data_IF_427335987739
#
_entry.id   IF_427335987739
#
_cell.length_a   1.000
_cell.length_b   1.000
_cell.length_c   1.000
_cell.angle_alpha   90.00
_cell.angle_beta   90.00
_cell.angle_gamma   90.00
#
_symmetry.space_group_name_H-M   'P 1'
#
loop_
_entity.id
_entity.type
_entity.pdbx_description
1 polymer ?
#
# COMPACT_ATOMS: atom_id res chain seq x y z
N UNK A 1 -18.90 12.33 -12.30
CA UNK A 1 -18.96 14.36 -12.86
C UNK A 1 -17.33 14.58 -13.09
N UNK A 2 -16.29 14.18 -12.08
CA UNK A 2 -15.33 15.10 -12.49
C UNK A 2 -14.59 14.46 -13.79
N UNK A 3 -14.33 12.96 -13.61
CA UNK A 3 -14.06 12.47 -14.87
C UNK A 3 -15.01 12.43 -16.10
N UNK A 4 -16.21 12.73 -16.30
CA UNK A 4 -16.57 13.41 -17.48
C UNK A 4 -16.45 14.48 -17.84
N UNK A 5 -17.20 15.59 -17.16
CA UNK A 5 -16.77 16.63 -17.18
C UNK A 5 -15.68 17.46 -17.80
N UNK A 6 -14.43 16.50 -17.03
CA UNK A 6 -13.05 16.92 -16.78
C UNK A 6 -12.88 18.17 -15.26
N UNK A 7 -11.64 18.08 -15.13
CA UNK A 7 -10.86 18.90 -13.77
C UNK A 7 -9.90 19.94 -14.75
N UNK A 8 -9.67 20.88 -14.11
CA UNK A 8 -8.12 21.84 -14.47
C UNK A 8 -7.36 21.12 -13.52
N UNK A 9 -6.05 20.83 -14.30
CA UNK A 9 -4.52 20.28 -13.83
C UNK A 9 -4.13 21.13 -12.87
N UNK A 10 -3.81 21.05 -11.74
CA UNK A 10 -2.79 21.88 -10.96
C UNK A 10 -1.31 21.66 -11.71
N UNK A 11 -0.54 22.53 -11.30
CA UNK A 11 0.95 22.69 -11.81
C UNK A 11 1.31 20.83 -11.41
N UNK A 12 0.94 20.65 -10.20
CA UNK A 12 2.17 19.19 -9.85
C UNK A 12 1.85 17.95 -10.93
N UNK A 13 0.00 17.82 -11.16
CA UNK A 13 -0.53 17.14 -12.01
C UNK A 13 -0.27 17.07 -13.34
N UNK A 14 -0.25 18.17 -13.78
CA UNK A 14 0.24 18.52 -15.26
C UNK A 14 2.03 18.36 -15.66
N UNK A 15 2.68 18.59 -14.42
CA UNK A 15 4.01 17.76 -14.24
C UNK A 15 4.12 16.85 -14.32
N UNK A 16 3.51 16.24 -13.32
CA UNK A 16 3.58 14.25 -13.26
C UNK A 16 3.26 13.67 -14.48
N UNK A 17 2.63 14.02 -15.69
CA UNK A 17 1.83 13.86 -16.94
C UNK A 17 3.44 14.15 -17.54
N UNK A 18 3.75 15.23 -17.77
CA UNK A 18 4.94 15.05 -18.52
C UNK A 18 6.12 14.57 -18.13
N UNK A 19 6.39 14.11 -16.41
CA UNK A 19 7.50 13.45 -16.56
C UNK A 19 6.96 11.92 -16.48
N UNK A 20 6.16 11.29 -16.22
CA UNK A 20 5.88 10.10 -16.99
C UNK A 20 5.23 9.92 -18.42
N UNK A 21 5.78 10.86 -19.54
CA UNK A 21 5.30 11.11 -20.54
C UNK A 21 5.88 9.30 -21.41
N UNK A 22 7.30 8.82 -21.28
CA UNK A 22 7.58 7.74 -21.84
C UNK A 22 6.52 6.27 -21.16
N UNK A 23 6.66 6.36 -20.26
CA UNK A 23 5.96 5.26 -19.25
C UNK A 23 4.84 5.16 -19.72
N UNK A 24 4.02 6.47 -20.17
CA UNK A 24 2.62 5.99 -20.60
C UNK A 24 2.85 5.47 -22.02
N UNK A 25 3.70 6.12 -23.08
CA UNK A 25 4.12 5.35 -24.21
C UNK A 25 4.05 3.96 -24.46
N UNK A 26 4.43 3.06 -23.20
CA UNK A 26 4.77 1.36 -23.31
C UNK A 26 3.18 1.17 -23.38
N UNK A 27 1.91 1.43 -23.48
CA UNK A 27 0.47 1.49 -23.41
C UNK A 27 -0.23 2.14 -24.37
N UNK A 28 -0.47 1.54 -25.05
CA UNK A 28 -1.94 2.60 -26.04
C UNK A 28 -3.11 3.71 -25.71
N UNK A 29 -3.66 2.70 -24.71
CA UNK A 29 -4.55 3.40 -23.91
C UNK A 29 -3.58 4.23 -22.82
N UNK A 30 -2.60 3.80 -22.31
CA UNK A 30 -2.30 5.30 -21.29
C UNK A 30 -2.01 6.30 -22.45
N UNK A 31 -0.94 6.28 -23.57
CA UNK A 31 -0.98 7.25 -24.33
C UNK A 31 -1.78 8.22 -25.20
N UNK A 32 -3.11 7.33 -25.51
CA UNK A 32 -4.24 8.67 -25.68
C UNK A 32 -5.14 8.55 -24.73
N UNK A 33 -4.75 8.86 -23.48
CA UNK A 33 -5.54 9.25 -22.05
C UNK A 33 -4.48 10.28 -21.75
N UNK A 34 -3.07 9.88 -21.45
CA UNK A 34 -2.21 11.22 -20.61
C UNK A 34 -1.02 11.87 -21.34
N UNK A 35 -1.06 11.45 -23.27
CA UNK A 35 -0.30 12.15 -23.72
C UNK A 35 -1.31 13.22 -24.54
N UNK A 36 -1.38 14.06 -25.08
CA UNK A 36 -1.96 15.53 -25.86
C UNK A 36 -1.82 14.83 -27.53
N UNK A 37 -2.86 14.92 -27.80
CA UNK A 37 -2.76 14.30 -29.55
C UNK A 37 -1.72 14.92 -30.03
N UNK A 38 -1.60 16.38 -30.07
CA UNK A 38 -0.96 17.50 -30.53
C UNK A 38 0.73 17.22 -30.01
N UNK A 39 0.95 16.14 -29.06
CA UNK A 39 2.41 16.29 -28.69
C UNK A 39 3.08 17.09 -27.59
N UNK A 40 2.05 17.86 -27.43
CA UNK A 40 2.29 19.47 -26.48
C UNK A 40 2.62 18.86 -24.93
N UNK A 41 3.43 19.35 -24.09
CA UNK A 41 3.36 18.94 -22.57
C UNK A 41 1.86 19.74 -22.26
N UNK A 42 1.75 18.76 -20.80
CA UNK A 42 0.41 19.26 -20.44
C UNK A 42 1.19 20.38 -19.57
N UNK A 43 0.25 21.52 -19.02
CA UNK A 43 0.21 22.81 -18.67
C UNK A 43 -0.63 22.93 -17.52
N UNK A 44 -0.52 23.72 -16.16
CA UNK A 44 -1.10 24.12 -15.49
C UNK A 44 -2.42 24.77 -15.98
N UNK A 45 -4.07 24.14 -15.38
CA UNK A 45 -5.25 24.93 -15.99
C UNK A 45 -5.93 24.09 -17.43
N UNK A 46 -4.93 23.12 -17.67
CA UNK A 46 -5.01 22.72 -18.98
C UNK A 46 -6.78 21.50 -18.28
N UNK A 47 -7.67 20.98 -18.96
CA UNK A 47 -8.49 20.49 -19.11
C UNK A 47 -8.49 18.95 -19.34
N UNK A 48 -8.45 18.15 -18.18
CA UNK A 48 -8.32 16.42 -17.58
C UNK A 48 -9.31 16.06 -17.99
N UNK A 49 -9.48 14.78 -18.99
CA UNK A 49 -11.08 14.68 -19.26
C UNK A 49 -11.00 12.80 -19.36
N UNK A 50 -11.58 12.22 -18.57
CA UNK A 50 -11.43 10.53 -18.47
C UNK A 50 -13.12 9.64 -18.63
N UNK A 51 -13.78 9.97 -20.04
CA UNK A 51 -14.58 9.45 -20.22
C UNK A 51 -15.39 7.84 -20.24
N UNK A 52 -14.50 7.05 -20.38
CA UNK A 52 -13.98 5.70 -20.04
C UNK A 52 -14.19 5.43 -18.78
N UNK A 53 -13.27 5.86 -17.90
CA UNK A 53 -13.55 5.77 -16.53
C UNK A 53 -14.65 6.70 -15.82
N UNK A 54 -15.06 7.65 -16.60
CA UNK A 54 -16.55 7.63 -16.20
C UNK A 54 -17.74 6.94 -16.34
N UNK A 55 -17.86 6.02 -17.57
CA UNK A 55 -18.77 4.96 -17.79
C UNK A 55 -18.33 3.88 -16.89
N UNK A 56 -17.00 3.51 -16.60
CA UNK A 56 -16.84 2.72 -15.42
C UNK A 56 -17.23 2.94 -14.47
N UNK A 57 -17.31 4.17 -13.66
CA UNK A 57 -17.88 4.41 -12.23
C UNK A 57 -19.46 4.66 -11.94
N UNK A 58 -19.81 5.39 -13.25
CA UNK A 58 -21.39 4.74 -13.31
C UNK A 58 -21.72 3.50 -13.15
N UNK A 59 -21.18 2.94 -14.26
CA UNK A 59 -21.48 1.73 -14.22
C UNK A 59 -21.31 0.63 -12.27
N UNK A 60 -20.37 0.75 -11.97
CA UNK A 60 -20.14 0.98 -10.34
C UNK A 60 -20.86 1.40 -9.48
N UNK A 61 -21.47 3.04 -9.59
CA UNK A 61 -22.77 3.32 -8.88
C UNK A 61 -23.95 2.72 -9.04
N UNK A 62 -24.11 2.05 -10.45
CA UNK A 62 -25.66 1.56 -10.62
C UNK A 62 -25.55 0.17 -9.76
N UNK A 63 -24.56 -0.68 -10.16
CA UNK A 63 -24.47 -2.00 -10.23
C UNK A 63 -23.37 -2.74 -8.78
N UNK A 64 -23.06 -1.94 -8.07
CA UNK A 64 -21.89 -2.21 -6.97
C UNK A 64 -21.29 -2.94 -7.70
N UNK A 65 -20.86 -4.04 -6.70
CA UNK A 65 -19.67 -5.06 -7.01
C UNK A 65 -20.25 -6.05 -8.54
N UNK A 66 -21.09 -5.99 -9.10
CA UNK A 66 -21.30 -6.71 -10.39
C UNK A 66 -21.43 -5.57 -11.63
N UNK A 67 -21.18 -4.49 -11.15
CA UNK A 67 -20.65 -3.10 -12.37
C UNK A 67 -19.28 -2.97 -12.49
N UNK A 68 -18.47 -3.95 -11.46
CA UNK A 68 -17.27 -4.08 -11.89
C UNK A 68 -16.32 -5.67 -12.08
N UNK A 69 -16.83 -6.73 -11.69
CA UNK A 69 -16.57 -7.87 -11.57
C UNK A 69 -17.21 -8.99 -12.15
N UNK A 70 -18.21 -8.32 -12.88
CA UNK A 70 -19.35 -9.15 -14.55
C UNK A 70 -19.31 -8.03 -15.26
N UNK A 71 -20.07 -9.00 -16.60
CA UNK A 71 -20.40 -8.19 -17.53
C UNK A 71 -19.35 -7.39 -17.90
N UNK A 72 -19.73 -6.28 -18.68
CA UNK A 72 -18.81 -5.30 -19.94
C UNK A 72 -17.13 -5.26 -19.00
N UNK A 73 -17.58 -4.79 -18.11
CA UNK A 73 -15.73 -4.26 -17.43
C UNK A 73 -15.28 -5.14 -17.07
N UNK A 74 -15.83 -6.12 -16.54
CA UNK A 74 -14.89 -7.87 -16.59
C UNK A 74 -14.36 -8.18 -17.75
N UNK A 75 -15.64 -8.19 -18.59
CA UNK A 75 -15.11 -8.20 -20.06
C UNK A 75 -13.93 -7.74 -20.68
N UNK A 76 -13.70 -6.39 -20.67
CA UNK A 76 -12.76 -5.44 -20.73
C UNK A 76 -11.35 -5.90 -20.06
N UNK A 77 -11.17 -6.09 -19.05
CA UNK A 77 -10.41 -6.70 -17.90
C UNK A 77 -9.54 -8.31 -18.46
N UNK A 78 -10.73 -8.94 -18.94
CA UNK A 78 -9.80 -10.33 -19.28
C UNK A 78 -9.74 -9.86 -21.10
N UNK A 79 -9.97 -9.12 -21.95
CA UNK A 79 -9.67 -8.74 -22.95
C UNK A 79 -8.45 -8.36 -23.04
N UNK A 80 -7.76 -7.25 -22.27
CA UNK A 80 -6.85 -6.60 -21.82
C UNK A 80 -5.50 -7.88 -21.53
N UNK A 81 -6.55 -8.74 -20.74
CA UNK A 81 -4.94 -9.91 -20.06
C UNK A 81 -5.11 -10.37 -21.13
N UNK A 82 -5.72 -10.52 -22.08
CA UNK A 82 -5.49 -11.45 -23.86
C UNK A 82 -4.18 -10.52 -24.31
N UNK A 83 -4.80 -9.28 -24.41
CA UNK A 83 -3.64 -8.99 -25.26
C UNK A 83 -2.06 -8.65 -24.87
N UNK A 84 -2.38 -8.73 -23.63
CA UNK A 84 -0.83 -8.50 -22.53
C UNK A 84 -0.10 -9.96 -21.95
N UNK A 85 -0.80 -10.71 -22.32
CA UNK A 85 -0.45 -12.49 -21.67
C UNK A 85 -0.32 -12.05 -19.77
N UNK A 86 -1.59 -11.61 -19.80
CA UNK A 86 -2.23 -11.31 -18.46
C UNK A 86 -3.06 -12.43 -17.98
N UNK A 87 -2.71 -13.09 -16.49
CA UNK A 87 -3.24 -14.41 -16.11
C UNK A 87 -5.14 -13.90 -15.70
N UNK A 88 -5.41 -13.19 -15.52
CA UNK A 88 -6.71 -12.86 -15.01
C UNK A 88 -7.98 -13.69 -15.44
N UNK A 89 -8.79 -14.37 -15.45
CA UNK A 89 -9.79 -14.90 -15.66
C UNK A 89 -11.14 -14.36 -15.45
N UNK A 90 -12.04 -14.16 -16.10
CA UNK A 90 -13.59 -14.06 -16.00
C UNK A 90 -14.05 -14.84 -14.47
N UNK A 91 -13.32 -16.32 -14.23
CA UNK A 91 -13.27 -16.64 -12.65
C UNK A 91 -13.07 -16.50 -11.46
N UNK A 92 -11.75 -15.51 -11.38
CA UNK A 92 -11.09 -14.94 -10.77
C UNK A 92 -11.85 -13.67 -10.49
N UNK A 93 -12.67 -12.68 -11.58
CA UNK A 93 -12.93 -11.35 -11.14
C UNK A 93 -14.32 -12.13 -10.60
N UNK A 94 -15.33 -13.13 -10.80
CA UNK A 94 -16.10 -13.02 -10.50
C UNK A 94 -16.41 -13.62 -8.86
N UNK A 95 -14.81 -14.89 -8.67
CA UNK A 95 -14.58 -14.77 -7.45
C UNK A 95 -14.21 -14.73 -6.41
N UNK A 96 -13.75 -13.29 -6.66
CA UNK A 96 -13.16 -12.58 -5.62
C UNK A 96 -13.99 -11.32 -4.86
N UNK A 97 -14.10 -11.59 -3.58
CA UNK A 97 -14.57 -10.58 -2.89
C UNK A 97 -13.84 -9.85 -1.45
N UNK A 98 -13.97 -8.67 -1.08
CA UNK A 98 -13.71 -8.47 0.10
C UNK A 98 -13.51 -8.86 1.55
N UNK A 99 -12.84 -8.57 2.28
CA UNK A 99 -13.09 -9.47 3.41
C UNK A 99 -12.91 -8.32 4.74
N UNK A 100 -13.94 -8.56 5.38
CA UNK A 100 -13.92 -7.86 6.80
C UNK A 100 -12.74 -8.82 7.65
N UNK A 101 -12.06 -7.59 8.36
CA UNK A 101 -11.16 -8.12 8.91
C UNK A 101 -11.35 -7.65 10.32
N UNK A 102 -11.09 -8.08 11.60
CA UNK A 102 -10.98 -7.63 13.09
C UNK A 102 -9.84 -6.72 13.21
N UNK A 103 -9.87 -5.36 13.50
CA UNK A 103 -8.52 -4.91 14.10
C UNK A 103 -7.78 -4.92 14.80
N UNK A 104 -6.40 -4.55 14.32
CA UNK A 104 -5.50 -4.82 15.58
C UNK A 104 -5.76 -3.70 16.47
N UNK A 105 -6.31 -3.92 18.04
CA UNK A 105 -6.09 -2.89 19.04
C UNK A 105 -4.63 -3.23 20.34
N UNK A 106 -4.13 -1.97 20.36
CA UNK A 106 -2.80 -1.41 21.32
C UNK A 106 -3.14 0.12 22.44
N UNK A 107 -2.20 -0.57 22.89
CA UNK A 107 -2.12 1.28 23.74
C UNK A 107 -0.53 1.76 23.10
N UNK A 108 -0.73 3.20 23.79
CA UNK A 108 0.57 3.94 23.62
C UNK A 108 -0.02 5.41 24.86
N UNK A 109 1.03 5.34 25.71
CA UNK A 109 0.79 6.59 27.12
C UNK A 109 -0.82 6.74 27.23
N UNK A 110 -1.71 5.27 27.31
CA UNK A 110 -2.55 5.47 28.13
C UNK A 110 -4.01 5.92 26.24
N UNK A 111 -3.97 6.07 25.28
CA UNK A 111 -4.43 6.20 24.39
C UNK A 111 -4.81 4.85 23.93
N UNK A 112 -5.75 4.55 23.00
CA UNK A 112 -5.75 3.44 22.53
C UNK A 112 -5.90 3.36 20.93
N UNK A 113 -5.02 2.45 20.37
CA UNK A 113 -4.99 2.75 18.82
C UNK A 113 -5.72 1.88 18.42
N UNK A 114 -5.82 1.74 17.27
CA UNK A 114 -7.17 0.69 16.40
C UNK A 114 -6.50 0.84 15.23
N UNK A 115 -6.01 -0.51 14.74
CA UNK A 115 -5.51 -0.30 13.00
C UNK A 115 -5.85 -1.33 12.38
N UNK A 116 -5.16 -1.31 10.94
CA UNK A 116 -5.61 -2.32 10.58
C UNK A 116 -4.94 -3.82 10.74
N UNK A 117 -5.50 -4.84 10.69
CA UNK A 117 -4.60 -5.96 10.85
C UNK A 117 -4.31 -6.76 9.47
N UNK A 118 -3.53 -7.99 9.44
CA UNK A 118 -3.57 -9.04 8.04
C UNK A 118 -4.38 -9.02 7.29
N UNK A 119 -3.84 -8.89 6.04
CA UNK A 119 -3.00 -9.01 5.27
C UNK A 119 -1.92 -7.65 4.77
N UNK A 120 -2.76 -6.44 6.05
CA UNK A 120 -2.08 -5.68 5.88
C UNK A 120 -0.53 -5.84 7.43
N UNK A 121 0.82 -5.44 7.38
CA UNK A 121 1.60 -5.54 8.35
C UNK A 121 1.46 -4.37 9.48
N UNK A 122 1.17 -3.01 8.80
CA UNK A 122 0.69 -1.79 8.95
C UNK A 122 0.31 -1.70 10.90
N UNK A 123 -0.65 -2.32 11.16
CA UNK A 123 -1.15 -1.83 12.64
C UNK A 123 -0.19 -2.75 13.09
N UNK A 124 0.23 -3.95 13.41
CA UNK A 124 0.75 -5.05 14.08
C UNK A 124 2.15 -4.49 14.66
N UNK A 125 2.84 -3.35 13.10
CA UNK A 125 4.08 -2.86 13.46
C UNK A 125 4.24 -1.65 14.17
N UNK A 126 3.09 -1.03 14.08
CA UNK A 126 2.98 0.35 14.46
C UNK A 126 2.98 -0.11 16.09
N UNK A 127 2.03 -0.72 16.53
CA UNK A 127 1.79 -0.91 18.23
C UNK A 127 2.98 -1.62 18.42
N UNK A 128 3.80 -2.71 18.08
CA UNK A 128 4.97 -3.10 18.27
C UNK A 128 6.21 -1.91 18.23
N UNK A 129 6.18 -0.84 17.62
CA UNK A 129 7.04 0.56 17.12
C UNK A 129 7.16 0.90 18.74
N UNK A 130 5.63 1.42 18.53
CA UNK A 130 4.93 2.36 20.24
C UNK A 130 5.17 1.53 21.41
N UNK A 131 5.14 -0.16 21.51
CA UNK A 131 5.69 -0.72 22.32
C UNK A 131 7.16 -0.35 22.33
N UNK A 132 8.12 -0.69 21.65
CA UNK A 132 9.74 -0.56 21.99
C UNK A 132 9.77 0.84 22.16
N UNK A 133 9.04 2.24 22.04
CA UNK A 133 9.58 3.40 22.30
C UNK A 133 9.36 3.63 23.16
N UNK A 134 7.84 3.19 23.94
CA UNK A 134 8.21 3.10 25.48
C UNK A 134 8.97 2.72 26.80
N UNK A 135 9.76 2.29 26.14
CA UNK A 135 10.55 1.74 26.20
C UNK A 135 12.40 2.80 26.87
N UNK A 136 12.09 4.10 26.31
CA UNK A 136 13.04 5.21 26.37
C UNK A 136 12.02 6.71 26.80
N UNK A 137 13.37 7.33 27.42
CA UNK A 137 12.98 8.05 28.56
C UNK A 137 12.33 9.65 27.11
N UNK A 138 11.29 9.51 27.52
CA UNK A 138 10.68 11.32 27.07
C UNK A 138 11.76 12.22 27.18
N UNK A 139 12.33 12.49 28.10
CA UNK A 139 13.28 13.63 28.53
C UNK A 139 14.49 13.46 27.52
N UNK A 140 15.06 12.05 27.33
CA UNK A 140 16.23 11.75 26.19
C UNK A 140 15.62 12.13 25.14
N UNK A 141 14.35 12.01 24.47
CA UNK A 141 14.04 11.99 22.88
C UNK A 141 13.05 12.98 22.55
N UNK A 142 13.67 14.19 22.28
CA UNK A 142 13.64 15.48 22.00
C UNK A 142 12.62 15.23 20.11
N UNK A 143 12.09 15.52 20.19
CA UNK A 143 11.20 15.91 18.64
C UNK A 143 12.46 16.21 17.31
N UNK A 144 12.81 15.22 16.66
CA UNK A 144 13.66 15.65 15.38
C UNK A 144 15.13 15.82 16.08
N UNK A 145 15.50 15.33 17.50
CA UNK A 145 16.88 15.28 17.71
C UNK A 145 17.25 14.12 17.02
N UNK A 146 19.26 13.78 16.86
CA UNK A 146 19.39 13.07 16.41
C UNK A 146 19.58 11.87 17.59
N UNK A 147 19.00 11.83 18.45
CA UNK A 147 18.59 10.45 19.25
C UNK A 147 17.41 9.89 19.19
N UNK A 148 16.44 10.93 18.92
CA UNK A 148 14.94 10.44 18.27
C UNK A 148 14.97 9.72 17.26
N UNK A 149 15.51 10.22 16.19
CA UNK A 149 16.16 9.63 14.78
C UNK A 149 16.58 8.35 14.73
N UNK A 150 17.76 8.33 15.66
CA UNK A 150 18.23 7.19 15.53
C UNK A 150 17.44 5.77 16.53
N UNK A 151 16.69 5.97 17.60
CA UNK A 151 15.98 5.18 18.20
C UNK A 151 15.45 5.10 16.86
N UNK A 152 14.50 5.68 16.39
CA UNK A 152 13.03 5.08 15.63
C UNK A 152 13.84 4.37 14.79
N UNK A 153 15.01 4.78 13.69
CA UNK A 153 15.53 4.27 13.08
C UNK A 153 15.66 2.25 13.19
N UNK A 154 16.33 2.41 14.71
CA UNK A 154 16.56 1.13 15.36
C UNK A 154 15.08 0.40 15.84
N UNK A 155 14.61 1.19 15.92
CA UNK A 155 13.07 0.56 16.24
C UNK A 155 12.43 -0.44 15.12
N UNK A 156 12.84 0.77 14.15
CA UNK A 156 11.93 0.21 12.47
C UNK A 156 12.69 -0.87 12.31
N UNK A 157 14.28 -0.87 12.49
CA UNK A 157 14.68 -2.28 11.77
C UNK A 157 14.07 -3.20 12.60
N UNK A 158 14.27 -3.24 13.45
CA UNK A 158 13.85 -4.90 14.17
C UNK A 158 12.33 -4.78 13.89
N UNK A 159 11.48 -4.19 14.08
CA UNK A 159 10.17 -4.39 13.56
C UNK A 159 9.79 -4.93 12.07
N UNK A 160 10.64 -4.18 10.93
CA UNK A 160 10.69 -4.58 9.58
C UNK A 160 11.36 -5.99 9.73
N UNK A 161 12.70 -6.41 10.15
CA UNK A 161 12.71 -7.78 10.47
C UNK A 161 11.90 -8.63 10.55
N UNK A 162 10.74 -8.87 11.80
CA UNK A 162 10.07 -9.54 12.34
C UNK A 162 9.39 -9.67 11.07
N UNK A 163 8.79 -8.47 10.55
CA UNK A 163 7.39 -8.50 9.45
C UNK A 163 7.76 -9.13 8.17
N UNK A 164 9.23 -9.32 7.65
CA UNK A 164 10.02 -10.36 7.01
C UNK A 164 9.50 -11.68 6.96
N UNK A 165 9.60 -11.88 8.14
CA UNK A 165 9.42 -13.31 8.80
C UNK A 165 8.00 -13.90 8.66
N UNK A 166 7.75 -12.63 9.89
CA UNK A 166 6.03 -13.07 10.08
C UNK A 166 5.00 -12.86 10.26
N UNK A 167 5.29 -11.72 8.82
CA UNK A 167 4.17 -11.42 8.23
C UNK A 167 3.52 -11.98 6.67
N UNK A 168 1.97 -12.11 6.69
CA UNK A 168 1.53 -12.56 5.64
C UNK A 168 -0.25 -12.95 5.19
N UNK A 169 -0.85 -13.17 4.07
CA UNK A 169 -2.20 -13.25 4.32
C UNK A 169 -3.01 -14.36 5.35
N UNK A 170 -3.42 -13.67 6.60
CA UNK A 170 -3.60 -14.78 7.84
C UNK A 170 -4.41 -15.82 7.61
N UNK A 171 -4.89 -15.98 6.07
CA UNK A 171 -6.10 -16.82 5.44
C UNK A 171 -4.65 -18.01 4.96
N UNK A 172 -3.71 -18.05 5.27
CA UNK A 172 -2.39 -19.05 4.49
C UNK A 172 -1.58 -19.03 5.19
N UNK A 173 -1.19 -18.28 5.86
CA UNK A 173 -0.29 -17.98 7.19
C UNK A 173 -0.59 -17.94 8.74
N UNK A 174 -0.21 -18.50 9.63
CA UNK A 174 -0.31 -18.45 11.23
C UNK A 174 0.19 -17.18 11.69
N UNK A 175 0.11 -15.81 11.67
CA UNK A 175 0.44 -14.48 11.97
C UNK A 175 0.75 -14.12 13.23
N UNK A 176 1.69 -14.02 13.65
CA UNK A 176 2.04 -14.23 15.49
C UNK A 176 1.60 -12.78 16.01
N UNK A 177 0.16 -12.29 15.62
CA UNK A 177 -0.62 -11.03 16.19
C UNK A 177 -0.43 -10.47 17.76
N UNK A 178 -0.07 -11.76 18.38
CA UNK A 178 -0.25 -11.05 20.12
C UNK A 178 1.41 -11.12 20.48
N UNK A 179 2.30 -11.70 19.86
CA UNK A 179 3.68 -11.61 20.15
C UNK A 179 3.77 -9.81 19.25
N UNK A 180 3.65 -9.74 17.89
CA UNK A 180 3.88 -7.87 18.04
C UNK A 180 3.36 -6.99 18.66
N UNK A 181 2.17 -7.38 19.43
CA UNK A 181 1.27 -6.75 20.46
C UNK A 181 1.78 -6.86 21.96
N UNK A 182 2.47 -7.56 21.91
CA UNK A 182 3.07 -8.03 23.77
C UNK A 182 4.57 -6.78 23.99
N UNK A 183 4.05 -6.41 25.04
CA UNK A 183 5.24 -5.46 25.74
C UNK A 183 6.24 -5.90 26.79
N UNK A 184 6.30 -7.08 26.51
CA UNK A 184 7.41 -7.92 26.84
C UNK A 184 8.34 -8.41 25.52
N UNK A 185 7.65 -8.53 24.63
CA UNK A 185 8.33 -8.80 23.64
C UNK A 185 9.12 -7.33 23.10
N UNK A 186 8.46 -6.57 22.68
CA UNK A 186 8.95 -5.16 22.45
C UNK A 186 10.06 -5.15 22.68
N UNK A 187 10.00 -4.59 24.82
CA UNK A 187 11.05 -4.68 25.66
C UNK A 187 12.12 -5.78 25.46
N UNK A 188 12.32 -6.97 25.17
CA UNK A 188 13.03 -7.37 24.47
C UNK A 188 13.63 -7.16 23.10
N UNK A 189 13.21 -6.86 22.45
CA UNK A 189 13.69 -6.26 20.57
C UNK A 189 14.38 -5.10 21.23
N UNK A 190 13.84 -3.80 21.95
CA UNK A 190 14.87 -3.33 22.09
C UNK A 190 15.80 -2.94 23.24
N UNK A 191 16.05 -3.84 24.01
CA UNK A 191 17.26 -3.71 25.17
C UNK A 191 18.27 -3.98 24.59
N UNK A 192 18.80 -4.47 23.05
CA UNK A 192 19.99 -4.20 22.59
C UNK A 192 20.66 -3.12 21.43
N UNK A 193 19.35 -2.31 21.37
CA UNK A 193 19.65 -0.96 21.24
C UNK A 193 20.61 -0.13 21.88
N UNK A 194 22.18 -0.04 21.10
CA UNK A 194 23.30 0.99 21.79
C UNK A 194 22.68 2.67 21.52
N UNK A 195 22.81 3.81 22.42
CA UNK A 195 22.61 4.99 21.62
C UNK A 195 24.17 5.52 21.13
N UNK A 196 24.74 5.08 21.39
CA UNK A 196 26.24 5.65 20.81
C UNK A 196 26.47 5.10 19.79
N UNK A 197 25.98 3.98 19.04
CA UNK A 197 26.18 3.47 17.48
C UNK A 197 25.06 2.81 17.09
N UNK A 198 25.00 2.60 15.38
CA UNK A 198 23.82 2.05 14.72
C UNK A 198 24.44 0.81 14.88
N UNK A 199 23.17 -0.27 15.40
CA UNK A 199 23.12 -1.70 14.71
C UNK A 199 23.90 -2.01 13.67
N UNK A 200 24.43 -3.20 13.33
CA UNK A 200 24.92 -3.41 11.56
C UNK A 200 23.32 -3.71 10.92
N UNK A 201 23.24 -3.50 9.89
CA UNK A 201 21.71 -3.92 9.28
C UNK A 201 21.74 -5.59 9.31
N UNK A 202 23.06 -6.30 8.59
CA UNK A 202 22.78 -7.57 8.58
C UNK A 202 23.20 -8.27 10.13
N UNK A 203 22.75 -7.93 11.04
CA UNK A 203 22.94 -8.53 12.23
C UNK A 203 21.44 -8.39 13.27
N UNK A 204 20.98 -7.79 12.22
CA UNK A 204 19.50 -6.97 13.35
C UNK A 204 18.95 -8.51 12.73
N UNK A 205 18.19 -9.54 13.09
CA UNK A 205 17.76 -10.89 13.02
C UNK A 205 16.07 -10.56 13.32
N UNK A 206 15.22 -11.33 12.32
CA UNK A 206 15.45 -12.08 11.05
C UNK A 206 15.39 -11.44 9.64
N UNK A 207 15.98 -10.92 9.21
CA UNK A 207 16.10 -10.20 8.06
C UNK A 207 16.96 -9.14 7.54
N UNK A 208 17.35 -8.77 6.92
CA UNK A 208 18.44 -7.62 6.11
C UNK A 208 17.15 -6.43 5.74
N UNK A 209 17.01 -5.33 6.66
CA UNK A 209 16.46 -3.99 6.37
C UNK A 209 16.59 -3.22 5.67
N UNK A 210 16.81 -3.45 4.28
CA UNK A 210 17.36 -2.18 3.43
C UNK A 210 16.24 -1.97 2.69
N UNK A 211 14.89 -1.74 2.77
CA UNK A 211 13.70 -1.71 2.29
C UNK A 211 13.29 -0.03 2.56
N UNK A 212 12.88 0.25 1.04
CA UNK A 212 12.41 1.75 1.28
C UNK A 212 11.10 1.58 1.32
N UNK A 213 9.90 2.17 1.47
CA UNK A 213 8.52 2.38 1.28
C UNK A 213 7.88 3.55 0.24
N UNK A 214 7.92 3.13 -0.58
CA UNK A 214 7.30 4.61 -1.58
C UNK A 214 5.95 5.18 -0.88
N UNK A 215 6.34 6.61 -1.23
CA UNK A 215 5.02 7.44 -0.91
C UNK A 215 3.83 7.24 -1.39
N UNK A 216 3.80 6.69 -2.73
CA UNK A 216 2.54 6.14 -3.73
C UNK A 216 1.31 6.42 -3.35
N UNK A 217 1.02 5.75 -1.93
CA UNK A 217 -0.28 5.47 -1.25
C UNK A 217 -1.27 6.83 -1.16
N UNK A 218 -2.76 6.86 -0.72
CA UNK A 218 -3.28 7.68 -0.17
C UNK A 218 -3.83 7.61 0.71
N UNK A 219 -4.23 8.32 1.80
CA UNK A 219 -4.53 8.14 3.33
C UNK A 219 -5.57 9.44 3.74
N UNK A 220 -6.71 8.96 3.78
CA UNK A 220 -7.56 10.17 4.33
C UNK A 220 -8.48 9.84 5.56
N UNK A 221 -8.71 10.35 6.45
CA UNK A 221 -9.38 10.21 7.40
C UNK A 221 -10.73 11.17 8.00
N UNK A 222 -12.30 10.76 7.98
CA UNK A 222 -13.06 11.64 8.27
C UNK A 222 -13.89 11.82 9.18
N UNK A 223 -14.15 12.44 10.15
CA UNK A 223 -15.24 12.40 11.34
C UNK A 223 -16.45 13.09 11.02
N UNK A 224 -17.36 12.53 11.21
CA UNK A 224 -18.82 13.17 10.98
C UNK A 224 -19.09 13.86 12.58
N UNK A 225 -20.39 14.86 12.68
CA UNK A 225 -20.76 15.46 13.87
C UNK A 225 -21.63 14.55 14.60
N UNK A 226 -21.58 13.43 14.70
CA UNK A 226 -22.11 12.60 15.70
C UNK A 226 -20.30 11.57 16.57
N UNK A 227 -19.62 11.78 15.87
CA UNK A 227 -18.05 11.27 16.57
C UNK A 227 -18.24 9.82 15.85
N UNK A 228 -18.41 9.46 14.68
CA UNK A 228 -17.68 8.61 13.60
C UNK A 228 -16.87 8.78 13.11
N UNK A 229 -16.08 7.90 13.15
CA UNK A 229 -14.61 8.32 12.27
C UNK A 229 -14.41 7.16 11.37
N UNK A 230 -13.69 7.57 10.46
CA UNK A 230 -13.56 6.44 8.78
C UNK A 230 -12.15 6.77 8.84
N UNK A 231 -10.55 5.96 8.68
CA UNK A 231 -9.46 6.44 8.35
C UNK A 231 -9.19 4.98 7.25
N UNK A 232 -9.31 5.27 6.08
CA UNK A 232 -8.71 5.09 4.61
C UNK A 232 -7.56 5.52 3.79
N UNK A 233 -6.94 4.11 3.61
CA UNK A 233 -6.21 3.92 3.10
C UNK A 233 -6.49 2.85 1.48
N UNK A 234 -5.82 3.67 0.72
CA UNK A 234 -5.98 3.33 -0.84
C UNK A 234 -4.55 3.53 -1.45
N UNK A 235 -4.32 1.79 -2.66
CA UNK A 235 -3.32 2.13 -3.40
C UNK A 235 -3.22 1.25 -4.48
N UNK A 236 -2.63 1.45 -5.27
CA UNK A 236 -2.41 0.72 -6.66
C UNK A 236 -0.81 0.23 -6.63
N UNK A 237 -0.35 0.35 -5.79
CA UNK A 237 1.11 0.15 -5.28
C UNK A 237 1.97 1.60 -5.52
N UNK A 238 2.26 1.23 -7.36
CA UNK A 238 2.56 3.00 -8.02
C UNK A 238 1.91 3.67 -8.32
N UNK A 239 2.75 4.58 -8.57
CA UNK A 239 1.26 5.94 -9.06
C UNK A 239 0.71 5.96 -9.57
N UNK A 240 1.25 5.06 -10.47
CA UNK A 240 0.27 4.37 -12.01
C UNK A 240 0.22 2.91 -12.33
N UNK A 241 0.41 2.18 -11.19
CA UNK A 241 0.59 0.66 -10.91
C UNK A 241 1.37 -0.28 -12.14
N UNK A 242 1.07 -1.11 -13.20
CA UNK A 242 2.08 -1.57 -13.65
C UNK A 242 2.12 -0.80 -15.09
N UNK A 243 1.28 0.45 -15.08
CA UNK A 243 1.33 1.60 -16.33
C UNK A 243 -0.09 1.08 -17.20
N UNK A 244 -0.31 0.14 -17.51
CA UNK A 244 -1.60 -0.84 -18.11
C UNK A 244 -2.72 -0.11 -17.63
N UNK A 245 -3.49 0.49 -19.09
CA UNK A 245 -4.97 0.78 -18.74
C UNK A 245 -5.95 -0.22 -19.53
N UNK A 246 -6.43 -0.53 -18.70
CA UNK A 246 -7.80 -1.59 -19.18
C UNK A 246 -8.75 -0.59 -20.28
N UNK A 247 -8.50 -0.42 -21.99
CA UNK A 247 -8.43 -0.25 -23.23
C UNK A 247 -10.31 0.24 -22.95
N UNK A 248 -11.02 1.16 -23.10
CA UNK A 248 -12.62 1.19 -22.91
C UNK A 248 -12.94 1.16 -21.55
N UNK A 249 -12.52 1.15 -20.46
CA UNK A 249 -12.86 0.83 -19.15
C UNK A 249 -12.15 2.15 -18.19
N UNK A 250 -10.81 2.83 -18.39
CA UNK A 250 -10.04 4.22 -18.62
C UNK A 250 -9.49 4.09 -17.14
N UNK A 251 -9.15 2.94 -16.54
CA UNK A 251 -8.21 2.62 -15.37
C UNK A 251 -7.28 1.69 -15.43
N UNK A 252 -5.71 2.49 -14.30
CA UNK A 252 -4.98 1.51 -14.59
C UNK A 252 -5.14 0.51 -13.32
N UNK A 253 -4.54 -0.47 -13.76
CA UNK A 253 -4.56 -2.08 -13.23
C UNK A 253 -3.12 -1.39 -12.25
N UNK A 254 -3.19 -2.20 -11.26
CA UNK A 254 -1.97 -2.31 -9.71
C UNK A 254 -0.96 -3.00 -10.80
N UNK A 255 0.09 -2.83 -9.57
CA UNK A 255 0.83 -3.65 -9.80
C UNK A 255 1.40 -4.38 -8.32
N UNK A 256 0.31 -4.68 -7.40
CA UNK A 256 0.44 -5.59 -6.30
C UNK A 256 1.19 -6.99 -5.97
N UNK A 257 0.98 -7.15 -7.43
CA UNK A 257 1.85 -8.94 -7.24
C UNK A 257 3.44 -8.44 -6.55
N UNK A 258 3.95 -6.94 -7.12
CA UNK A 258 5.24 -7.19 -6.23
C UNK A 258 5.76 -7.31 -4.93
N UNK A 259 4.54 -6.75 -4.00
CA UNK A 259 4.37 -7.33 -3.04
C UNK A 259 4.16 -8.39 -2.01
N UNK A 260 4.20 -9.09 -2.77
CA UNK A 260 4.66 -11.04 -2.54
C UNK A 260 6.07 -11.03 -2.45
N UNK A 261 6.82 -12.06 -1.80
CA UNK A 261 7.51 -12.52 -1.74
C UNK A 261 7.58 -13.41 -2.98
N UNK A 262 7.79 -12.93 -3.90
CA UNK A 262 8.12 -13.76 -5.46
C UNK A 262 9.23 -14.63 -5.74
N UNK A 263 10.31 -14.13 -4.93
CA UNK A 263 11.13 -15.23 -4.39
C UNK A 263 12.09 -14.77 -3.37
N UNK A 264 11.82 -16.10 -2.35
CA UNK A 264 11.86 -15.72 -0.28
C UNK A 264 13.87 -15.17 -0.32
N UNK A 265 13.83 -14.49 0.20
CA UNK A 265 15.43 -13.64 0.65
C UNK A 265 15.66 -12.42 -0.45
N UNK A 266 14.59 -12.73 -2.34
CA UNK A 266 15.28 -11.00 -2.81
C UNK A 266 14.52 -9.90 -2.59
N UNK A 267 14.99 -8.48 -2.33
CA UNK A 267 13.74 -7.46 -2.56
C UNK A 267 13.09 -7.04 -3.89
N UNK A 268 11.90 -7.02 -3.18
CA UNK A 268 11.20 -6.44 -4.58
C UNK A 268 11.25 -5.31 -4.77
N UNK A 269 10.25 -4.44 -5.87
CA UNK A 269 10.41 -2.81 -6.40
C UNK A 269 11.24 -2.14 -5.29
N UNK A 270 10.95 -2.22 -3.87
CA UNK A 270 10.78 -1.48 -2.31
C UNK A 270 12.20 -1.79 -2.29
N UNK A 271 13.21 -2.39 -2.25
CA UNK A 271 13.80 -3.09 -1.38
C UNK A 271 13.57 -4.41 -0.35
N UNK A 272 11.81 -4.00 -0.21
CA UNK A 272 11.63 -5.23 0.92
C UNK A 272 12.07 -6.55 0.63
N UNK A 273 12.61 -7.34 1.51
CA UNK A 273 12.96 -8.68 1.38
C UNK A 273 11.51 -9.82 2.61
N UNK A 274 11.14 -10.11 1.53
CA UNK A 274 9.95 -11.88 2.60
C UNK A 274 10.51 -12.81 2.09
N UNK A 275 10.01 -13.40 3.03
CA UNK A 275 10.02 -14.91 3.08
C UNK A 275 8.81 -15.75 2.71
N UNK A 276 7.99 -17.06 3.15
CA UNK A 276 7.78 -18.15 2.91
C UNK A 276 6.67 -17.80 3.42
N UNK A 277 6.43 -16.66 4.38
CA UNK A 277 5.18 -16.15 5.42
C UNK A 277 4.40 -15.24 3.70
N UNK A 278 4.99 -14.76 3.17
CA UNK A 278 4.38 -14.57 2.08
C UNK A 278 4.35 -14.20 0.47
N UNK A 279 4.92 -15.71 0.57
CA UNK A 279 5.27 -16.36 -1.15
C UNK A 279 4.02 -16.59 -1.59
N UNK A 280 4.14 -16.22 -2.94
CA UNK A 280 2.96 -15.86 -3.73
C UNK A 280 2.12 -17.45 -3.81
N UNK A 281 1.24 -17.68 -3.90
CA UNK A 281 0.21 -18.94 -3.83
C UNK A 281 -1.42 -18.30 -4.38
N UNK A 282 -2.25 -19.29 -4.72
CA UNK A 282 -3.56 -19.02 -5.80
C UNK A 282 -4.14 -18.68 -4.72
N UNK A 283 -5.09 -17.53 -4.57
CA UNK A 283 -6.25 -17.16 -3.61
C UNK A 283 -5.64 -16.40 -2.43
N UNK A 284 -4.58 -15.90 -2.10
CA UNK A 284 -3.76 -15.45 -0.98
C UNK A 284 -3.25 -13.96 -1.94
N UNK A 285 -3.77 -12.70 -0.52
CA UNK A 285 -3.46 -11.78 -1.05
C UNK A 285 -1.76 -11.16 -0.35
N UNK A 286 -1.54 -10.22 -1.00
CA UNK A 286 0.17 -10.11 -0.67
C UNK A 286 -0.12 -8.90 0.38
N UNK A 287 1.15 -9.75 1.40
CA UNK A 287 1.23 -8.53 2.72
C UNK A 287 1.89 -6.98 1.87
N UNK A 288 0.81 -6.58 2.50
CA UNK A 288 0.94 -4.17 2.62
C UNK A 288 1.78 -3.70 3.87
N UNK A 289 1.66 -2.57 3.69
CA UNK A 289 2.15 -1.74 4.82
C UNK A 289 0.93 -0.78 5.01
N UNK A 290 0.01 -0.60 4.40
CA UNK A 290 -0.98 0.41 4.43
C UNK A 290 -1.65 0.22 6.15
N UNK A 291 -1.78 1.68 6.81
CA UNK A 291 -1.98 1.79 8.48
C UNK A 291 -3.10 2.67 8.86
N UNK A 292 -4.36 2.26 7.97
CA UNK A 292 -5.47 3.38 8.59
C UNK A 292 -5.46 2.83 10.40
N UNK A 293 -5.23 4.23 10.63
CA UNK A 293 -4.83 4.15 12.06
C UNK A 293 -5.93 5.20 12.85
N UNK A 294 -7.09 4.73 13.77
CA UNK A 294 -8.13 5.90 14.90
C UNK A 294 -7.05 5.71 16.16
N UNK A 295 -6.88 6.32 17.04
CA UNK A 295 -6.47 7.04 18.27
C UNK A 295 -7.42 7.16 19.36
#
# INVERSE_FOLDING_TARGET
KLAEKGFLLSHYEANRFNVYKEFFQENDAAAKIFIKKNQKPWKQNDRFIQKDLAKTLKRISKYGRDGFYSGPIADLIVKEMKRGNGLISIDDLKGYSSKYRDPIIGSYKGYKIVSMGPPSSGGALLINMLNMLENFSEDSLQWNSSDFVHVMTEIQRRAYSDRAKHMGDPDHWDVPIEMFKSKKYAKARSDDINMNSATPSNTVYPGNPNGYESPETTHYSVVDQWGNAVSVTTTINLSYGNGCIVEGAGFFLNNEMDDFSAKPGIPNAFGLIGNEANAIAPGKRPLSSMTPTIV
#
